data_IF_791711391237
#
_entry.id   IF_791711391237
#
_cell.length_a   1.000
_cell.length_b   1.000
_cell.length_c   1.000
_cell.angle_alpha   90.00
_cell.angle_beta   90.00
_cell.angle_gamma   90.00
#
_symmetry.space_group_name_H-M   'P 1'
#
loop_
_entity.id
_entity.type
_entity.pdbx_description
1 polymer ?
#
# COMPACT_ATOMS: atom_id res chain seq x y z
N UNK A 1 -0.24 -40.81 5.57
CA UNK A 1 0.83 -40.44 6.61
C UNK A 1 1.52 -38.75 5.93
N UNK A 2 1.26 -37.57 6.25
CA UNK A 2 1.87 -36.85 6.06
C UNK A 2 3.45 -36.57 6.73
N UNK A 3 4.15 -36.78 5.82
CA UNK A 3 5.57 -36.90 6.63
C UNK A 3 5.96 -35.69 6.44
N UNK A 4 5.89 -34.94 7.35
CA UNK A 4 6.63 -33.49 7.46
C UNK A 4 8.07 -33.78 7.94
N UNK A 5 9.05 -32.98 6.54
CA UNK A 5 10.77 -32.99 6.50
C UNK A 5 10.65 -31.48 6.94
N UNK A 6 12.25 -31.52 7.48
CA UNK A 6 12.31 -29.79 7.88
C UNK A 6 14.27 -29.83 7.50
N UNK A 7 14.58 -28.49 7.75
CA UNK A 7 15.92 -28.65 7.29
C UNK A 7 16.65 -29.46 8.17
N UNK A 8 16.56 -29.93 9.82
CA UNK A 8 17.10 -30.93 10.06
C UNK A 8 17.17 -32.03 10.15
N UNK A 9 16.12 -32.34 9.16
CA UNK A 9 16.03 -33.74 8.36
C UNK A 9 17.20 -34.47 7.12
N UNK A 10 18.21 -33.17 6.81
CA UNK A 10 18.86 -33.24 6.13
C UNK A 10 20.47 -33.71 6.36
N UNK A 11 20.35 -33.76 7.68
CA UNK A 11 21.19 -33.91 8.31
C UNK A 11 22.59 -33.59 8.15
N UNK A 12 22.90 -32.32 7.29
CA UNK A 12 24.01 -31.60 6.47
C UNK A 12 24.50 -31.71 8.35
N UNK A 13 26.37 -31.19 8.31
CA UNK A 13 26.72 -30.74 9.24
C UNK A 13 27.06 -28.89 9.24
N UNK A 14 26.94 -28.71 10.19
CA UNK A 14 26.52 -26.55 10.07
C UNK A 14 28.04 -26.32 9.72
N UNK A 15 27.85 -25.40 8.69
CA UNK A 15 29.02 -24.11 8.14
C UNK A 15 29.75 -24.06 9.92
N UNK A 16 31.51 -24.14 10.33
CA UNK A 16 31.81 -24.04 11.42
C UNK A 16 31.44 -22.17 11.78
N UNK A 17 31.48 -22.10 13.20
CA UNK A 17 30.91 -20.57 13.56
C UNK A 17 29.49 -20.04 13.33
N UNK A 18 28.65 -20.36 12.58
CA UNK A 18 27.32 -20.52 12.27
C UNK A 18 26.17 -21.56 12.84
N UNK A 19 26.68 -22.21 13.76
CA UNK A 19 25.80 -22.95 14.39
C UNK A 19 24.81 -22.38 15.13
N UNK A 20 24.40 -21.61 15.89
CA UNK A 20 23.40 -20.27 16.56
C UNK A 20 22.72 -20.04 15.81
N UNK A 21 23.15 -19.75 14.15
CA UNK A 21 22.69 -18.70 13.12
C UNK A 21 21.42 -20.04 12.54
N UNK A 22 22.15 -21.08 12.17
CA UNK A 22 21.46 -21.90 11.18
C UNK A 22 20.34 -22.78 12.41
N UNK A 23 20.61 -22.83 13.84
CA UNK A 23 19.44 -23.12 14.97
C UNK A 23 18.29 -22.33 14.66
N UNK A 24 18.14 -21.34 14.00
CA UNK A 24 17.18 -20.57 14.05
C UNK A 24 15.92 -20.82 13.08
N UNK A 25 16.53 -21.72 11.97
CA UNK A 25 15.57 -22.20 10.95
C UNK A 25 16.08 -23.82 10.43
N UNK A 26 16.36 -24.45 11.48
CA UNK A 26 16.44 -25.85 11.43
C UNK A 26 15.17 -26.55 11.39
N UNK A 27 13.81 -26.37 12.04
CA UNK A 27 12.71 -26.72 11.75
C UNK A 27 11.94 -25.81 10.80
N UNK A 28 12.61 -25.33 9.68
CA UNK A 28 12.16 -24.93 8.63
C UNK A 28 11.32 -26.31 8.13
N UNK A 29 9.76 -25.86 7.58
CA UNK A 29 9.37 -27.51 6.64
C UNK A 29 10.12 -26.89 5.22
N UNK A 30 10.10 -28.39 5.31
CA UNK A 30 10.86 -28.95 3.55
C UNK A 30 9.29 -29.95 2.93
N UNK A 31 8.79 -29.32 1.87
CA UNK A 31 8.15 -30.21 0.99
C UNK A 31 8.84 -31.40 0.70
N UNK A 32 8.04 -32.82 0.42
CA UNK A 32 8.75 -33.42 0.14
C UNK A 32 9.66 -33.23 -1.46
N UNK A 33 9.05 -32.93 -2.04
CA UNK A 33 10.11 -32.61 -3.82
C UNK A 33 10.76 -31.53 -3.43
N UNK A 34 11.01 -30.65 -2.55
CA UNK A 34 12.52 -29.95 -2.06
C UNK A 34 13.55 -30.73 -1.11
N UNK A 35 12.80 -31.83 -0.08
CA UNK A 35 13.63 -32.58 0.53
C UNK A 35 14.60 -33.55 -0.28
N UNK A 36 13.63 -34.19 -1.56
CA UNK A 36 14.03 -34.88 -2.54
C UNK A 36 14.95 -34.49 -3.50
N UNK A 37 15.22 -33.13 -3.78
CA UNK A 37 15.88 -31.83 -4.39
C UNK A 37 16.95 -31.65 -3.77
N UNK A 38 17.06 -31.07 -2.38
CA UNK A 38 18.05 -31.11 -1.43
C UNK A 38 19.19 -32.01 -0.91
N UNK A 39 18.46 -33.41 -1.14
CA UNK A 39 19.40 -34.44 -0.30
C UNK A 39 20.44 -34.78 -0.96
N UNK A 40 21.20 -35.12 -0.10
CA UNK A 40 22.89 -35.53 -1.69
C UNK A 40 23.53 -34.40 -1.64
N UNK A 41 22.70 -33.45 -2.29
CA UNK A 41 23.57 -31.80 -3.20
C UNK A 41 24.22 -31.16 -2.55
N UNK A 42 24.10 -31.37 -0.80
CA UNK A 42 25.23 -30.78 -0.13
C UNK A 42 26.19 -30.87 0.88
N UNK A 43 26.87 -30.93 1.19
CA UNK A 43 28.07 -31.50 2.37
C UNK A 43 27.92 -30.33 3.84
N UNK A 44 27.04 -29.31 3.39
CA UNK A 44 27.18 -28.32 4.82
C UNK A 44 25.94 -27.69 4.35
N UNK A 45 25.61 -27.14 5.80
CA UNK A 45 24.39 -26.18 5.70
C UNK A 45 24.72 -24.89 6.42
N UNK A 46 24.89 -23.35 6.28
CA UNK A 46 24.91 -22.26 6.70
C UNK A 46 24.22 -21.56 6.33
N UNK A 47 24.34 -20.02 6.14
CA UNK A 47 23.38 -18.77 6.14
C UNK A 47 24.38 -17.93 5.58
N UNK A 48 23.65 -17.26 4.79
CA UNK A 48 24.23 -16.15 4.04
C UNK A 48 24.68 -14.64 4.51
N UNK A 49 25.58 -13.92 4.16
CA UNK A 49 26.33 -12.45 5.13
C UNK A 49 24.68 -11.43 5.16
N UNK A 50 23.70 -11.54 4.48
CA UNK A 50 22.58 -11.08 4.35
C UNK A 50 21.40 -11.48 5.65
N UNK A 51 21.32 -13.16 6.14
CA UNK A 51 20.96 -13.76 7.11
C UNK A 51 21.69 -12.73 8.47
N UNK A 52 23.10 -13.18 8.35
CA UNK A 52 23.89 -12.48 9.41
C UNK A 52 22.84 -10.78 9.64
N UNK A 53 23.30 -10.47 8.84
CA UNK A 53 22.88 -8.59 8.50
C UNK A 53 21.60 -8.38 9.24
N UNK A 54 20.48 -8.83 8.93
CA UNK A 54 19.44 -9.09 9.44
C UNK A 54 19.04 -9.14 10.82
N UNK A 55 19.76 -10.17 10.70
CA UNK A 55 19.64 -11.05 12.33
C UNK A 55 19.76 -10.02 13.43
N UNK A 56 21.79 -9.33 13.09
CA UNK A 56 21.95 -8.26 13.83
C UNK A 56 21.28 -6.77 14.02
N UNK A 57 20.57 -6.41 12.66
CA UNK A 57 20.35 -4.99 12.85
C UNK A 57 18.95 -5.00 13.57
N UNK A 58 17.81 -6.14 13.11
CA UNK A 58 16.71 -6.07 14.49
C UNK A 58 16.59 -6.71 15.88
N UNK A 59 18.31 -6.89 16.02
CA UNK A 59 18.09 -8.19 17.24
C UNK A 59 17.41 -8.75 17.91
N UNK A 60 17.19 -9.72 17.03
CA UNK A 60 16.27 -10.46 16.76
C UNK A 60 16.30 -11.74 17.87
N UNK A 61 15.58 -11.78 18.94
CA UNK A 61 15.72 -12.79 19.99
C UNK A 61 16.30 -14.52 19.25
N UNK A 62 17.37 -15.17 20.53
CA UNK A 62 17.55 -16.27 19.74
C UNK A 62 16.08 -17.68 19.47
N UNK A 63 16.99 -18.09 19.12
CA UNK A 63 16.00 -18.97 18.12
C UNK A 63 15.20 -18.64 17.32
N UNK A 64 14.30 -17.44 17.01
CA UNK A 64 14.01 -16.84 16.18
C UNK A 64 14.31 -16.10 14.81
N UNK A 65 13.79 -16.08 14.09
CA UNK A 65 13.69 -15.36 12.52
C UNK A 65 12.85 -14.11 12.55
N UNK A 66 13.08 -12.76 12.18
CA UNK A 66 12.42 -11.59 12.46
C UNK A 66 11.12 -11.72 11.63
N UNK A 67 9.56 -10.99 11.95
CA UNK A 67 8.77 -10.95 10.86
C UNK A 67 9.28 -9.62 9.70
N UNK A 68 8.09 -10.52 8.60
CA UNK A 68 8.71 -9.52 7.43
C UNK A 68 9.88 -10.27 6.58
N UNK A 69 9.87 -11.36 7.00
CA UNK A 69 11.18 -12.15 5.90
C UNK A 69 10.74 -13.38 5.65
N UNK A 70 11.26 -13.78 4.45
CA UNK A 70 10.81 -15.30 4.49
C UNK A 70 12.12 -15.93 4.45
N UNK A 71 12.34 -17.39 5.00
CA UNK A 71 13.70 -18.02 4.43
C UNK A 71 13.60 -18.28 2.85
N UNK A 72 14.51 -18.08 2.43
CA UNK A 72 14.72 -18.74 1.19
C UNK A 72 16.20 -19.62 1.37
N UNK A 73 16.31 -20.49 -0.07
CA UNK A 73 17.84 -21.74 0.11
C UNK A 73 17.85 -21.47 -1.41
N UNK A 74 18.96 -21.46 -1.25
CA UNK A 74 20.25 -21.58 -2.24
C UNK A 74 21.61 -22.28 -2.17
N UNK A 75 22.02 -22.75 -3.23
CA UNK A 75 23.39 -23.50 -3.19
C UNK A 75 24.79 -22.23 -3.45
N UNK A 76 25.47 -22.62 -2.67
CA UNK A 76 27.35 -21.61 -3.19
C UNK A 76 28.10 -22.98 -3.13
N UNK A 77 28.60 -23.59 -4.61
CA UNK A 77 28.85 -24.73 -4.15
C UNK A 77 28.02 -25.97 -3.83
N UNK A 78 29.25 -26.85 -2.74
CA UNK A 78 28.50 -28.03 -1.92
C UNK A 78 27.52 -27.40 -0.67
N UNK A 79 27.52 -25.70 -0.33
CA UNK A 79 27.10 -25.84 0.68
C UNK A 79 25.78 -25.54 0.26
N UNK A 80 24.92 -25.63 1.36
CA UNK A 80 23.20 -24.75 1.12
C UNK A 80 23.33 -23.96 2.05
N UNK A 81 22.80 -22.75 1.81
CA UNK A 81 23.37 -21.68 2.17
C UNK A 81 21.32 -21.02 2.45
N UNK A 82 20.83 -20.82 3.87
CA UNK A 82 19.69 -20.17 3.91
C UNK A 82 19.89 -18.32 3.96
N UNK A 83 19.10 -17.82 3.27
CA UNK A 83 18.89 -16.62 3.48
C UNK A 83 17.52 -16.01 4.15
N UNK A 84 17.68 -14.86 4.18
CA UNK A 84 16.35 -14.23 4.74
C UNK A 84 15.75 -13.01 3.78
N UNK A 85 14.88 -13.16 2.89
CA UNK A 85 14.73 -12.39 2.10
C UNK A 85 13.31 -11.84 2.26
N UNK A 86 13.42 -9.91 2.21
CA UNK A 86 12.02 -9.25 2.80
C UNK A 86 10.69 -9.81 1.54
N UNK A 87 9.76 -10.18 2.97
CA UNK A 87 8.45 -10.31 2.18
C UNK A 87 7.64 -10.12 3.29
N UNK A 88 6.95 -8.88 3.50
CA UNK A 88 5.97 -8.50 4.61
C UNK A 88 4.73 -9.58 3.89
N UNK A 89 3.98 -10.64 3.59
CA UNK A 89 3.77 -11.90 3.90
C UNK A 89 3.69 -12.68 5.01
N UNK A 90 4.90 -12.88 5.58
CA UNK A 90 5.75 -13.25 6.74
C UNK A 90 5.72 -12.63 7.73
N UNK A 91 5.34 -13.38 9.68
CA UNK A 91 5.75 -13.17 10.17
C UNK A 91 6.85 -14.05 10.77
N UNK A 92 7.18 -13.74 12.02
CA UNK A 92 8.37 -14.14 12.67
C UNK A 92 8.33 -15.65 12.32
N UNK A 93 9.80 -16.08 12.34
CA UNK A 93 9.97 -17.36 12.43
C UNK A 93 9.27 -18.01 10.92
N UNK A 94 9.94 -17.51 9.59
CA UNK A 94 9.40 -17.82 8.73
C UNK A 94 7.58 -18.44 8.17
N UNK A 95 6.95 -18.21 9.24
CA UNK A 95 5.90 -18.26 8.87
C UNK A 95 4.74 -17.22 8.04
N UNK A 96 3.85 -18.09 7.74
CA UNK A 96 2.96 -16.94 6.54
C UNK A 96 1.80 -16.70 7.84
N UNK A 97 1.48 -14.87 7.29
CA UNK A 97 0.32 -14.78 8.03
C UNK A 97 -0.54 -15.18 7.76
N UNK A 98 -2.14 -15.19 9.14
CA UNK A 98 -2.83 -15.93 8.54
C UNK A 98 -3.62 -16.06 7.21
N UNK A 99 -4.19 -14.58 7.10
CA UNK A 99 -4.53 -14.18 6.04
C UNK A 99 -3.60 -14.11 4.51
N UNK A 100 -4.14 -14.16 3.07
CA UNK A 100 -3.13 -13.98 2.42
C UNK A 100 -3.46 -12.00 1.72
N UNK A 101 -4.58 -11.73 2.47
CA UNK A 101 -4.63 -10.04 2.15
C UNK A 101 -3.80 -10.17 3.84
N UNK A 102 -2.89 -8.40 3.49
CA UNK A 102 -2.16 -7.58 4.07
C UNK A 102 -2.91 -6.16 4.57
N UNK A 103 -2.79 -5.93 5.91
CA UNK A 103 -3.63 -4.79 6.00
C UNK A 103 -2.29 -3.91 6.51
N UNK A 104 -2.67 -2.17 6.27
CA UNK A 104 -2.22 -1.14 5.72
C UNK A 104 -2.73 0.00 7.33
N UNK A 105 -1.82 0.31 8.05
CA UNK A 105 -2.39 1.79 8.56
C UNK A 105 -2.22 2.87 7.53
N UNK A 106 -3.34 3.85 7.51
CA UNK A 106 -2.88 4.97 6.78
C UNK A 106 -2.80 6.35 7.46
N UNK A 107 -1.80 6.47 8.31
CA UNK A 107 -1.72 7.17 9.46
C UNK A 107 -0.03 7.44 10.33
N UNK A 108 0.32 8.89 10.69
CA UNK A 108 1.38 9.34 11.65
C UNK A 108 0.94 9.88 12.74
N UNK A 109 -0.10 9.01 13.38
CA UNK A 109 -0.15 8.82 14.66
C UNK A 109 0.54 7.81 15.52
N UNK A 110 1.23 7.51 15.91
CA UNK A 110 1.95 6.61 16.97
C UNK A 110 1.70 6.10 18.09
N UNK A 111 0.60 6.98 18.44
CA UNK A 111 -0.89 6.37 19.45
C UNK A 111 -1.86 5.63 19.01
N UNK A 112 -2.46 5.78 17.38
CA UNK A 112 -3.00 5.22 16.95
C UNK A 112 -2.52 3.93 16.10
N UNK A 113 -1.42 3.77 16.28
CA UNK A 113 -0.86 3.05 15.15
C UNK A 113 -0.50 1.95 15.99
N UNK A 114 0.87 2.12 17.47
CA UNK A 114 0.55 1.69 18.49
C UNK A 114 -0.20 0.11 18.89
N UNK A 115 -1.79 0.34 18.83
CA UNK A 115 -2.46 -0.28 19.34
C UNK A 115 -2.93 -1.82 18.12
N UNK A 116 -2.27 -1.27 16.62
CA UNK A 116 -2.64 -2.24 15.80
C UNK A 116 -1.32 -3.18 15.28
N UNK A 117 -0.41 -2.32 15.81
CA UNK A 117 1.37 -2.78 14.95
C UNK A 117 1.25 -4.15 14.95
N UNK A 118 0.95 -5.11 15.55
CA UNK A 118 1.38 -6.61 15.69
C UNK A 118 0.74 -6.94 14.66
N UNK A 119 -0.68 -6.35 13.84
CA UNK A 119 -1.53 -7.06 12.89
C UNK A 119 -1.52 -6.48 11.52
N UNK A 120 -0.79 -5.25 11.43
CA UNK A 120 -0.66 -4.80 9.98
C UNK A 120 0.91 -4.99 9.38
N UNK A 121 1.19 -4.82 8.36
CA UNK A 121 1.96 -5.45 7.89
C UNK A 121 3.25 -4.02 6.59
N UNK A 122 2.25 -3.18 6.78
CA UNK A 122 2.47 -1.63 5.76
C UNK A 122 1.97 -0.64 6.61
N UNK A 123 2.84 0.58 6.83
CA UNK A 123 1.88 1.81 7.05
C UNK A 123 2.20 2.66 5.63
N UNK A 124 0.94 3.65 5.34
CA UNK A 124 1.20 4.46 4.33
C UNK A 124 1.27 5.60 5.37
N UNK A 125 1.97 6.59 4.98
CA UNK A 125 1.83 8.08 5.42
C UNK A 125 2.05 9.03 4.07
N UNK A 126 1.31 10.01 4.14
CA UNK A 126 1.55 11.19 2.91
C UNK A 126 1.84 13.11 3.77
N UNK A 127 2.45 14.23 3.07
CA UNK A 127 2.74 15.22 4.09
C UNK A 127 1.47 15.82 4.68
N UNK A 128 -0.01 15.69 4.23
CA UNK A 128 -0.99 16.08 4.76
C UNK A 128 -1.40 15.39 6.13
N UNK A 129 -1.12 13.74 5.77
CA UNK A 129 -1.37 13.00 6.72
C UNK A 129 -0.48 13.34 7.76
N UNK A 130 1.10 13.53 7.82
CA UNK A 130 1.58 14.17 8.69
C UNK A 130 1.73 15.75 9.30
N UNK A 131 1.54 16.56 8.49
CA UNK A 131 1.57 17.92 9.20
C UNK A 131 0.50 18.03 9.57
N UNK A 132 -0.32 17.85 9.02
CA UNK A 132 -2.00 18.67 9.17
C UNK A 132 -2.85 17.55 10.22
N UNK A 133 -2.81 16.42 9.83
CA UNK A 133 -3.21 15.12 10.48
C UNK A 133 -2.74 14.95 12.22
N UNK A 134 -1.67 15.09 12.21
CA UNK A 134 -0.62 14.82 13.28
C UNK A 134 0.12 15.89 14.17
N UNK A 135 0.97 16.24 13.16
CA UNK A 135 1.91 17.16 13.93
C UNK A 135 1.30 18.73 14.40
N UNK A 136 0.71 19.35 13.47
CA UNK A 136 -0.17 20.53 13.90
C UNK A 136 -1.30 20.40 14.33
N UNK A 137 -1.68 19.25 14.71
CA UNK A 137 -3.20 18.59 15.13
C UNK A 137 -2.66 19.09 16.62
N UNK A 138 -3.41 19.72 17.60
CA UNK A 138 -2.51 19.41 19.45
C UNK A 138 -3.55 18.19 20.19
N UNK A 139 -4.78 18.04 18.81
CA UNK A 139 -5.71 16.64 19.61
C UNK A 139 -5.09 15.51 19.47
N UNK A 140 -4.09 15.26 18.57
CA UNK A 140 -3.86 14.24 18.08
C UNK A 140 -2.01 14.22 18.49
N UNK A 141 -1.57 14.68 18.49
CA UNK A 141 -0.05 15.09 18.78
C UNK A 141 0.17 15.64 20.58
N UNK A 142 -0.42 14.72 21.34
CA UNK A 142 -0.77 15.10 23.17
C UNK A 142 0.48 15.48 23.34
N UNK A 143 0.03 17.05 23.81
CA UNK A 143 1.17 17.19 24.58
C UNK A 143 2.18 18.06 23.36
N UNK A 144 1.91 18.08 22.02
CA UNK A 144 3.07 18.67 21.48
C UNK A 144 4.63 17.91 21.08
N UNK A 145 4.04 16.54 21.86
CA UNK A 145 5.59 15.84 22.02
C UNK A 145 6.46 15.49 20.62
N UNK A 146 5.66 15.71 19.38
CA UNK A 146 6.66 15.44 18.45
C UNK A 146 6.75 16.99 17.24
N UNK A 147 7.57 17.01 16.94
CA UNK A 147 7.91 18.79 16.83
C UNK A 147 8.05 18.33 14.93
N UNK A 148 9.40 17.37 14.68
CA UNK A 148 9.35 17.40 13.11
C UNK A 148 9.30 15.77 12.35
N UNK A 149 8.87 15.85 11.30
CA UNK A 149 8.69 14.54 10.38
C UNK A 149 9.47 13.36 11.21
N UNK A 150 10.51 13.50 11.06
CA UNK A 150 11.69 12.81 11.44
C UNK A 150 11.67 11.70 12.98
N UNK A 151 11.01 12.65 13.93
CA UNK A 151 10.64 11.91 15.31
C UNK A 151 9.75 11.06 14.93
N UNK A 152 8.86 11.53 14.03
CA UNK A 152 7.47 10.92 13.84
C UNK A 152 7.50 9.50 13.07
N UNK A 153 8.47 9.59 11.94
CA UNK A 153 8.63 8.46 11.25
C UNK A 153 9.74 7.48 12.27
N UNK A 154 11.02 8.34 13.19
CA UNK A 154 11.40 6.90 13.73
C UNK A 154 10.62 6.50 14.59
N UNK A 155 9.71 7.10 15.48
CA UNK A 155 8.91 6.61 16.43
C UNK A 155 8.35 5.33 15.55
N UNK A 156 7.52 5.70 14.46
CA UNK A 156 6.76 4.43 14.14
C UNK A 156 7.61 3.80 13.70
N UNK A 157 8.83 3.68 13.63
CA UNK A 157 9.88 3.03 13.15
C UNK A 157 10.06 2.10 14.14
N UNK A 158 9.80 2.15 15.33
CA UNK A 158 10.17 1.43 16.82
C UNK A 158 8.84 0.98 16.83
N UNK A 159 7.82 1.71 16.51
CA UNK A 159 6.33 0.61 16.97
C UNK A 159 6.63 -0.54 16.18
N UNK A 160 6.68 -0.42 14.56
CA UNK A 160 6.07 -1.56 13.80
C UNK A 160 7.60 -2.14 13.66
N UNK A 161 9.00 -1.95 14.35
CA UNK A 161 9.46 -3.08 14.37
C UNK A 161 10.09 -3.64 12.66
N UNK A 162 10.50 -4.53 12.69
CA UNK A 162 10.87 -5.51 11.50
C UNK A 162 9.77 -5.60 10.20
N UNK A 163 8.58 -5.85 10.70
CA UNK A 163 7.34 -6.83 10.50
C UNK A 163 6.84 -5.74 9.13
N UNK A 164 6.94 -4.40 9.00
CA UNK A 164 6.10 -3.92 8.20
C UNK A 164 6.96 -3.13 7.79
N UNK A 165 6.41 -2.55 5.99
CA UNK A 165 7.04 -1.90 5.18
C UNK A 165 6.38 -0.61 5.43
N UNK A 166 7.50 0.97 5.21
CA UNK A 166 6.91 1.70 5.73
C UNK A 166 6.92 2.77 4.46
N UNK A 167 5.55 3.14 3.59
CA UNK A 167 5.69 4.39 2.85
C UNK A 167 5.60 5.63 3.17
N UNK A 168 6.95 6.33 2.85
CA UNK A 168 6.58 8.15 3.33
C UNK A 168 7.03 8.61 2.21
N UNK A 169 6.16 9.30 1.64
CA UNK A 169 5.82 10.19 0.45
C UNK A 169 6.78 11.24 0.39
N UNK A 170 7.67 11.69 -0.89
CA UNK A 170 8.72 12.84 -0.98
C UNK A 170 7.78 13.71 -0.17
N UNK A 171 8.29 14.84 -0.30
CA UNK A 171 8.07 16.38 0.54
C UNK A 171 8.04 17.46 -0.57
N UNK A 172 8.85 17.27 -1.48
CA UNK A 172 8.60 18.25 -2.95
C UNK A 172 8.39 17.13 -4.09
N UNK A 173 7.95 16.85 -4.62
CA UNK A 173 8.53 15.83 -6.57
C UNK A 173 8.43 16.73 -7.36
N UNK A 174 8.37 17.81 -7.13
CA UNK A 174 8.51 18.99 -7.99
C UNK A 174 9.09 20.27 -8.24
N UNK A 175 9.39 20.87 -6.69
CA UNK A 175 10.75 22.01 -6.67
C UNK A 175 12.45 21.30 -6.71
N UNK A 176 12.52 20.04 -6.29
CA UNK A 176 13.65 19.37 -5.71
C UNK A 176 14.08 19.13 -7.04
N UNK A 177 15.49 18.79 -6.81
CA UNK A 177 16.34 18.32 -8.02
C UNK A 177 16.17 17.00 -7.50
N UNK A 178 17.03 15.47 -8.64
CA UNK A 178 16.70 14.41 -8.08
C UNK A 178 17.96 14.07 -6.97
N UNK A 179 19.15 15.12 -7.09
CA UNK A 179 20.11 14.66 -5.78
C UNK A 179 19.18 15.18 -4.36
N UNK A 180 18.80 16.08 -4.19
CA UNK A 180 17.63 16.15 -3.07
C UNK A 180 17.00 15.07 -2.82
N UNK A 181 15.94 14.47 -3.80
CA UNK A 181 15.70 13.77 -3.84
C UNK A 181 16.09 12.17 -3.47
N UNK A 182 17.00 11.79 -3.47
CA UNK A 182 18.13 10.74 -3.27
C UNK A 182 18.32 11.34 -1.62
N UNK A 183 18.96 12.42 -1.69
CA UNK A 183 19.09 12.99 -0.25
C UNK A 183 18.00 12.26 0.76
N UNK A 184 16.80 13.42 0.72
CA UNK A 184 15.53 12.51 1.23
C UNK A 184 15.39 11.42 1.34
N UNK A 185 15.33 10.49 0.19
CA UNK A 185 15.72 8.57 0.53
C UNK A 185 16.00 8.33 1.29
N UNK A 186 17.67 8.51 1.24
CA UNK A 186 19.21 8.17 2.00
C UNK A 186 18.26 8.28 3.74
N UNK A 187 18.53 9.78 3.81
CA UNK A 187 17.75 10.12 5.61
C UNK A 187 16.62 9.42 5.81
N UNK A 188 15.65 8.79 5.01
CA UNK A 188 14.59 8.00 5.91
C UNK A 188 15.49 6.12 5.64
N UNK A 189 16.10 6.24 4.21
CA UNK A 189 17.07 4.42 4.43
C UNK A 189 17.65 4.72 6.12
N UNK A 190 18.44 5.64 6.49
CA UNK A 190 19.12 5.23 7.60
C UNK A 190 18.42 5.28 8.80
N UNK A 191 17.18 6.09 8.75
CA UNK A 191 16.41 6.13 9.98
C UNK A 191 15.57 4.84 10.11
N UNK A 192 15.08 4.29 8.66
CA UNK A 192 13.50 3.25 9.07
C UNK A 192 14.84 2.36 8.67
N UNK A 193 16.15 2.24 7.93
CA UNK A 193 16.33 0.93 7.75
C UNK A 193 15.89 0.89 5.74
N UNK A 194 17.30 -0.14 5.23
CA UNK A 194 16.98 -0.45 4.21
C UNK A 194 15.80 -1.43 3.59
N UNK A 195 15.22 -2.39 4.55
CA UNK A 195 14.23 -3.70 4.62
C UNK A 195 13.27 -2.98 4.61
N UNK A 196 12.81 -1.54 5.36
CA UNK A 196 11.80 -0.95 5.69
C UNK A 196 11.16 0.16 4.60
N UNK A 197 11.82 1.09 4.93
CA UNK A 197 11.56 2.48 4.12
C UNK A 197 10.94 1.91 2.65
N UNK A 198 10.39 2.56 2.37
CA UNK A 198 9.76 2.23 0.53
C UNK A 198 9.49 4.16 0.33
N UNK A 199 9.75 4.54 -0.28
CA UNK A 199 9.26 5.63 -0.92
C UNK A 199 8.14 5.67 -1.95
N UNK A 200 7.49 6.88 -0.92
CA UNK A 200 6.38 7.23 -1.70
C UNK A 200 5.98 8.33 -2.84
N UNK A 201 5.81 8.03 -4.24
CA UNK A 201 6.20 9.02 -5.59
C UNK A 201 4.85 9.19 -6.01
N UNK A 202 4.32 10.18 -6.21
CA UNK A 202 3.04 10.72 -6.48
C UNK A 202 3.31 10.81 -8.59
N UNK A 203 1.79 10.14 -9.19
CA UNK A 203 1.45 10.88 -10.32
C UNK A 203 1.39 12.33 -10.04
N UNK A 204 2.79 13.11 -11.34
CA UNK A 204 2.53 14.36 -10.94
C UNK A 204 1.43 15.07 -11.75
N UNK A 205 1.19 14.53 -13.42
CA UNK A 205 0.03 14.61 -14.09
C UNK A 205 0.70 15.99 -14.69
N UNK A 206 -0.31 17.10 -14.59
CA UNK A 206 -0.01 18.69 -15.30
C UNK A 206 0.75 19.00 -14.64
N UNK A 207 1.35 18.70 -12.85
CA UNK A 207 2.06 20.07 -12.03
C UNK A 207 3.62 19.81 -12.21
N UNK A 208 3.93 20.84 -12.28
CA UNK A 208 5.38 21.15 -12.33
C UNK A 208 5.89 22.62 -11.42
N UNK A 209 7.06 22.61 -10.90
CA UNK A 209 8.01 23.38 -10.26
C UNK A 209 7.01 25.02 -10.35
N UNK A 210 6.99 24.83 -11.82
CA UNK A 210 6.51 26.74 -11.77
C UNK A 210 5.03 26.44 -11.97
N UNK A 211 4.20 25.54 -11.94
CA UNK A 211 2.98 26.01 -11.64
C UNK A 211 2.02 25.14 -10.19
N UNK A 212 3.16 24.74 -9.39
CA UNK A 212 2.84 24.10 -8.51
C UNK A 212 1.82 25.19 -6.96
N UNK A 213 2.56 26.43 -7.43
CA UNK A 213 2.52 27.41 -5.93
C UNK A 213 0.93 27.91 -6.43
N UNK A 214 0.27 27.78 -8.01
CA UNK A 214 -1.25 28.24 -7.92
C UNK A 214 -2.05 26.87 -7.25
N UNK A 215 -1.52 25.77 -6.58
CA UNK A 215 -2.08 25.33 -6.24
C UNK A 215 -2.39 25.39 -4.56
N UNK A 216 -1.31 26.10 -4.33
CA UNK A 216 -1.65 27.11 -2.50
C UNK A 216 -2.33 28.20 -2.56
N UNK A 217 -2.20 28.99 -3.25
CA UNK A 217 -2.96 30.47 -3.52
C UNK A 217 -3.73 30.72 -4.37
N UNK A 218 -4.18 32.04 -4.09
CA UNK A 218 -5.49 32.32 -5.10
C UNK A 218 -6.55 31.03 -4.67
N UNK A 219 -7.50 31.01 -5.90
CA UNK A 219 -8.65 30.63 -6.29
C UNK A 219 -7.96 28.63 -6.38
N UNK A 220 -6.52 28.32 -6.00
CA UNK A 220 -5.90 27.50 -5.69
C UNK A 220 -6.48 25.94 -6.39
N UNK A 221 -6.48 26.25 -7.74
CA UNK A 221 -6.40 25.91 -8.96
C UNK A 221 -5.57 26.19 -10.04
N UNK A 222 -5.51 25.16 -11.27
CA UNK A 222 -4.58 24.76 -12.31
C UNK A 222 -5.24 25.44 -13.29
N UNK A 223 -4.63 26.68 -14.13
CA UNK A 223 -4.84 26.80 -15.32
C UNK A 223 -4.45 25.61 -16.58
N UNK A 224 -3.78 25.08 -16.70
CA UNK A 224 -3.47 23.81 -17.40
C UNK A 224 -4.58 22.33 -17.17
N UNK A 225 -5.37 22.50 -17.86
CA UNK A 225 -5.72 21.22 -17.41
C UNK A 225 -5.38 19.55 -17.39
N UNK A 226 -5.86 18.86 -16.94
CA UNK A 226 -5.53 17.53 -16.13
C UNK A 226 -5.17 16.80 -17.62
N UNK A 227 -6.20 16.66 -18.73
CA UNK A 227 -6.08 16.10 -19.89
C UNK A 227 -4.79 16.23 -21.08
N UNK A 228 -4.26 17.81 -20.66
CA UNK A 228 -3.08 18.27 -21.59
C UNK A 228 -1.88 18.65 -20.68
N UNK A 229 -2.05 17.97 -20.34
CA UNK A 229 0.11 18.09 -19.74
C UNK A 229 0.61 18.00 -20.75
N UNK A 230 2.06 18.99 -20.38
CA UNK A 230 2.92 18.45 -21.10
C UNK A 230 3.99 16.83 -20.84
N UNK A 231 4.51 16.68 -21.87
CA UNK A 231 5.23 14.91 -21.57
C UNK A 231 5.89 15.08 -20.57
N UNK A 232 7.05 16.37 -20.36
CA UNK A 232 8.02 16.40 -19.69
C UNK A 232 7.15 16.31 -18.04
N UNK A 233 5.89 16.75 -17.50
CA UNK A 233 5.57 17.07 -16.47
C UNK A 233 4.52 16.12 -16.02
N UNK A 234 3.58 15.35 -17.08
CA UNK A 234 3.21 13.98 -17.04
C UNK A 234 4.06 12.76 -16.62
N UNK A 235 5.17 12.75 -17.04
CA UNK A 235 6.43 11.60 -16.73
C UNK A 235 7.59 12.20 -15.64
N UNK A 236 7.19 13.27 -15.24
CA UNK A 236 7.71 13.76 -13.58
C UNK A 236 8.17 12.44 -12.97
N UNK A 237 6.88 12.25 -12.22
CA UNK A 237 6.43 10.86 -11.53
C UNK A 237 7.04 9.70 -12.15
N UNK A 238 6.92 9.22 -13.04
CA UNK A 238 7.42 8.34 -13.62
C UNK A 238 8.86 8.31 -13.75
N UNK A 239 9.65 9.22 -13.67
CA UNK A 239 11.26 9.20 -13.71
C UNK A 239 11.53 9.20 -12.37
N UNK A 240 11.12 9.87 -11.28
CA UNK A 240 11.65 9.68 -10.25
C UNK A 240 11.23 8.65 -9.76
N UNK A 241 9.99 7.36 -9.81
CA UNK A 241 10.22 6.25 -9.28
C UNK A 241 10.92 5.33 -10.34
N UNK A 242 11.39 5.55 -11.02
CA UNK A 242 12.43 4.80 -11.87
C UNK A 242 13.93 5.10 -11.57
N UNK A 243 14.24 6.25 -11.06
CA UNK A 243 15.60 6.55 -10.97
C UNK A 243 15.62 6.29 -9.44
N UNK A 244 14.55 6.31 -8.07
CA UNK A 244 14.64 5.51 -7.04
C UNK A 244 14.77 4.19 -7.07
N UNK A 245 14.48 3.44 -8.51
CA UNK A 245 14.29 1.92 -8.11
C UNK A 245 15.80 1.90 -9.06
N UNK A 246 16.04 2.33 -9.78
CA UNK A 246 17.90 1.89 -9.82
C UNK A 246 18.93 2.48 -9.24
N UNK A 247 19.01 3.47 -8.20
CA UNK A 247 19.36 3.46 -6.71
C UNK A 247 19.19 2.90 -5.65
N UNK A 248 18.50 1.20 -5.90
CA UNK A 248 17.61 0.28 -5.34
C UNK A 248 17.54 0.66 -4.06
N UNK A 249 16.22 1.61 -4.17
CA UNK A 249 14.90 1.72 -2.93
C UNK A 249 13.73 1.31 -3.97
N UNK A 250 12.94 0.47 -2.92
CA UNK A 250 11.27 0.46 -2.96
C UNK A 250 10.84 1.50 -3.13
N UNK A 251 9.78 1.72 -4.42
CA UNK A 251 8.80 3.08 -4.62
C UNK A 251 7.36 1.95 -4.29
N UNK A 252 6.90 3.00 -3.63
CA UNK A 252 5.04 3.35 -3.76
C UNK A 252 4.63 4.33 -4.45
N UNK A 253 4.43 3.88 -6.12
CA UNK A 253 3.72 4.66 -6.74
C UNK A 253 2.10 5.23 -6.56
N UNK A 254 2.32 6.16 -5.88
CA UNK A 254 0.87 7.02 -5.66
C UNK A 254 0.21 7.52 -6.45
N UNK A 255 -1.37 8.66 -6.07
CA UNK A 255 -2.06 9.47 -6.91
C UNK A 255 -2.31 8.31 -7.85
N UNK A 256 -2.72 6.86 -8.38
CA UNK A 256 -3.54 6.82 -9.52
C UNK A 256 -4.82 6.14 -9.19
N UNK A 257 -5.45 7.06 -9.63
CA UNK A 257 -6.77 7.38 -10.16
C UNK A 257 -7.73 6.61 -11.66
N UNK A 258 -7.01 6.48 -12.18
CA UNK A 258 -7.55 5.72 -14.06
C UNK A 258 -6.83 4.36 -14.14
N UNK A 259 -7.46 3.61 -14.85
CA UNK A 259 -6.90 1.96 -14.80
C UNK A 259 -5.63 1.90 -15.75
N UNK A 260 -5.79 2.74 -16.85
CA UNK A 260 -4.65 3.03 -18.14
C UNK A 260 -3.33 3.48 -17.61
N UNK A 261 -3.29 4.19 -16.40
CA UNK A 261 -2.16 4.73 -15.76
C UNK A 261 -1.33 3.29 -15.95
N UNK A 262 -2.00 2.37 -15.23
CA UNK A 262 -1.01 1.06 -14.31
C UNK A 262 0.08 0.79 -15.17
N UNK A 263 -0.42 0.57 -16.47
CA UNK A 263 0.47 -0.48 -17.23
C UNK A 263 1.61 0.26 -17.31
N UNK A 264 1.59 1.58 -17.79
CA UNK A 264 2.42 2.58 -17.88
C UNK A 264 3.28 2.37 -16.57
N UNK A 265 2.59 2.63 -15.47
CA UNK A 265 3.32 2.78 -13.95
C UNK A 265 4.19 1.62 -13.81
N UNK A 266 3.75 0.51 -14.39
CA UNK A 266 4.88 -0.71 -14.00
C UNK A 266 5.99 -0.78 -14.94
N UNK A 267 5.72 0.14 -15.72
CA UNK A 267 7.71 0.38 -16.67
C UNK A 267 8.23 1.01 -15.55
N UNK A 268 8.05 1.82 -14.42
CA UNK A 268 8.92 2.47 -13.69
C UNK A 268 9.21 1.63 -12.64
N UNK A 269 8.80 -0.01 -12.59
CA UNK A 269 9.18 -1.41 -11.82
C UNK A 269 8.66 -0.99 -10.29
N UNK A 270 7.52 -0.29 -9.86
CA UNK A 270 7.40 0.03 -8.47
C UNK A 270 7.47 -1.33 -7.31
N UNK A 271 7.14 -0.97 -6.37
CA UNK A 271 6.99 -2.13 -5.39
C UNK A 271 5.66 -2.28 -4.96
N UNK A 272 4.79 -0.81 -4.91
CA UNK A 272 3.38 -1.00 -4.82
C UNK A 272 3.06 -0.05 -5.87
N UNK A 273 1.66 -0.30 -6.29
CA UNK A 273 0.88 0.76 -7.14
C UNK A 273 -0.42 0.90 -6.54
N UNK A 274 -1.18 2.19 -6.68
CA UNK A 274 -2.24 2.46 -5.65
C UNK A 274 -3.50 2.50 -6.08
N UNK A 275 -4.45 1.76 -5.94
CA UNK A 275 -6.40 2.01 -6.28
C UNK A 275 -6.78 2.66 -5.33
N UNK A 276 -7.35 4.36 -5.69
CA UNK A 276 -7.87 5.18 -4.98
C UNK A 276 -9.32 4.84 -5.15
N UNK A 277 -10.24 4.45 -4.43
CA UNK A 277 -11.85 4.01 -4.89
C UNK A 277 -12.75 5.06 -4.42
N UNK A 278 -12.88 5.76 -3.31
CA UNK A 278 -13.72 6.63 -2.87
C UNK A 278 -13.85 7.71 -3.48
N UNK A 279 -13.30 8.42 -3.95
CA UNK A 279 -12.97 9.77 -4.94
C UNK A 279 -13.52 9.38 -6.30
N UNK A 280 -13.11 8.40 -6.28
CA UNK A 280 -13.50 8.07 -8.08
C UNK A 280 -15.00 7.66 -8.08
N UNK A 281 -15.61 6.90 -6.90
CA UNK A 281 -17.01 6.50 -6.57
C UNK A 281 -18.05 7.37 -6.62
N UNK A 282 -17.84 8.62 -5.52
CA UNK A 282 -18.59 9.67 -5.57
C UNK A 282 -18.31 10.36 -6.17
N UNK A 283 -17.60 10.57 -7.27
CA UNK A 283 -17.82 12.08 -8.67
C UNK A 283 -18.14 10.62 -9.52
N UNK A 284 -18.21 9.44 -9.84
CA UNK A 284 -19.36 8.69 -10.58
C UNK A 284 -20.89 8.73 -10.34
N UNK A 285 -21.28 8.45 -9.07
CA UNK A 285 -22.37 8.57 -8.74
C UNK A 285 -22.79 9.97 -8.68
N UNK A 286 -22.38 11.03 -8.17
CA UNK A 286 -22.79 12.36 -8.40
C UNK A 286 -23.06 12.77 -10.31
N UNK A 287 -22.15 12.22 -10.77
CA UNK A 287 -22.17 12.37 -12.74
C UNK A 287 -23.25 12.33 -12.76
N UNK A 288 -23.50 10.36 -12.70
CA UNK A 288 -25.19 9.75 -12.79
C UNK A 288 -26.30 10.40 -12.47
N UNK A 289 -26.40 11.18 -11.01
CA UNK A 289 -27.63 11.87 -10.60
C UNK A 289 -27.64 12.84 -11.62
N UNK A 290 -26.58 13.57 -12.01
CA UNK A 290 -27.24 14.76 -12.88
C UNK A 290 -27.46 14.48 -14.28
N UNK A 291 -27.00 13.58 -14.53
CA UNK A 291 -27.50 12.96 -15.92
C UNK A 291 -28.58 12.24 -16.29
N UNK A 292 -28.97 11.79 -15.17
CA UNK A 292 -30.51 10.98 -14.85
C UNK A 292 -31.25 12.04 -14.69
N UNK A 293 -30.96 13.14 -14.00
CA UNK A 293 -31.81 14.06 -13.67
C UNK A 293 -32.00 15.08 -15.21
N UNK A 294 -31.36 15.35 -15.61
CA UNK A 294 -31.76 15.75 -16.95
C UNK A 294 -32.35 15.02 -17.83
N UNK A 295 -32.24 13.71 -18.19
CA UNK A 295 -32.56 12.38 -18.71
C UNK A 295 -34.01 12.49 -18.93
N UNK A 296 -34.11 12.71 -17.93
CA UNK A 296 -35.99 12.60 -16.94
C UNK A 296 -36.79 14.01 -17.62
N UNK A 297 -35.78 15.02 -16.99
CA UNK A 297 -36.48 16.17 -16.84
C UNK A 297 -36.44 17.13 -18.10
N UNK A 298 -35.12 16.83 -19.03
CA UNK A 298 -34.69 17.67 -19.89
C UNK A 298 -34.13 19.52 -19.36
N UNK A 299 -34.41 19.44 -18.39
CA UNK A 299 -34.03 20.50 -17.88
C UNK A 299 -32.10 21.32 -17.96
N UNK A 300 -31.86 22.16 -18.62
CA UNK A 300 -30.48 22.38 -18.84
C UNK A 300 -29.77 22.42 -17.66
N UNK A 301 -30.31 23.33 -16.97
CA UNK A 301 -29.94 23.27 -15.48
C UNK A 301 -29.10 22.72 -14.62
N UNK A 302 -29.58 21.14 -15.11
CA UNK A 302 -28.22 20.14 -14.17
C UNK A 302 -27.92 19.29 -14.93
N UNK A 303 -27.34 20.23 -16.73
CA UNK A 303 -25.93 20.16 -17.09
C UNK A 303 -24.83 21.08 -17.00
N UNK A 304 -25.88 22.61 -16.69
CA UNK A 304 -24.72 23.61 -15.79
C UNK A 304 -24.35 23.27 -14.72
N UNK A 305 -25.30 22.39 -13.66
CA UNK A 305 -24.62 22.14 -12.13
C UNK A 305 -23.56 21.08 -12.57
N UNK A 306 -23.80 19.93 -13.25
CA UNK A 306 -22.82 19.06 -13.92
C UNK A 306 -21.81 20.07 -14.25
N UNK A 307 -21.85 20.96 -15.26
CA UNK A 307 -20.35 21.59 -15.51
C UNK A 307 -19.55 22.27 -14.08
N UNK A 308 -20.26 23.44 -13.35
CA UNK A 308 -19.63 23.43 -12.13
C UNK A 308 -19.15 22.68 -11.20
N UNK A 309 -19.60 21.35 -10.91
CA UNK A 309 -19.04 20.29 -10.26
C UNK A 309 -18.19 19.80 -11.22
N UNK A 310 -17.49 19.73 -12.85
CA UNK A 310 -16.71 19.19 -13.26
C UNK A 310 -15.56 20.25 -13.38
N UNK A 311 -15.77 21.52 -13.11
CA UNK A 311 -14.78 22.17 -12.49
C UNK A 311 -14.38 22.44 -11.66
N UNK A 312 -15.58 22.67 -10.66
CA UNK A 312 -15.18 22.01 -9.17
C UNK A 312 -13.78 21.08 -8.41
N UNK A 313 -13.94 19.72 -9.59
CA UNK A 313 -13.16 18.40 -9.71
C UNK A 313 -12.03 18.92 -10.16
N UNK A 314 -11.61 19.88 -11.04
CA UNK A 314 -10.27 20.04 -11.94
C UNK A 314 -10.57 18.57 -13.09
N UNK A 315 -11.64 18.18 -14.06
CA UNK A 315 -12.39 18.20 -14.90
C UNK A 315 -11.70 19.14 -16.58
N UNK A 316 -12.05 19.92 -15.69
CA UNK A 316 -11.98 21.21 -16.80
C UNK A 316 -11.44 22.18 -15.80
N UNK A 317 -10.82 23.65 -16.57
CA UNK A 317 -10.34 24.63 -16.11
C UNK A 317 -11.07 25.42 -15.49
N UNK A 318 -10.37 26.27 -14.08
CA UNK A 318 -11.14 26.89 -13.30
C UNK A 318 -11.73 28.42 -14.09
N UNK A 319 -11.33 28.55 -15.38
CA UNK A 319 -11.95 29.63 -16.30
C UNK A 319 -12.64 29.06 -17.53
N UNK A 320 -13.25 27.68 -17.56
CA UNK A 320 -13.77 27.13 -18.93
C UNK A 320 -15.42 27.32 -17.86
N UNK A 321 -15.55 28.75 -17.92
CA UNK A 321 -17.30 28.87 -17.36
C UNK A 321 -18.42 28.75 -18.50
N UNK A 322 -18.19 29.08 -19.81
CA UNK A 322 -18.52 28.64 -21.21
C UNK A 322 -18.53 27.45 -21.82
N UNK A 323 -18.13 26.55 -21.04
CA UNK A 323 -18.14 25.40 -21.86
C UNK A 323 -19.26 24.60 -22.19
N UNK A 324 -19.36 24.26 -23.48
CA UNK A 324 -20.94 23.50 -24.26
C UNK A 324 -21.05 22.74 -22.82
N UNK A 325 -22.60 22.67 -22.93
CA UNK A 325 -22.92 21.75 -22.19
C UNK A 325 -23.23 20.29 -23.02
N UNK A 326 -23.57 19.80 -23.77
CA UNK A 326 -23.37 19.00 -25.05
C UNK A 326 -21.93 18.47 -24.86
N UNK A 327 -21.07 18.71 -24.70
CA UNK A 327 -19.64 18.53 -24.62
C UNK A 327 -19.09 18.11 -23.10
N UNK A 328 -19.89 18.58 -21.91
CA UNK A 328 -20.20 18.48 -20.92
C UNK A 328 -20.66 16.93 -20.29
N UNK A 329 -22.02 17.08 -21.08
CA UNK A 329 -22.86 15.78 -20.80
C UNK A 329 -22.23 14.55 -21.46
N UNK A 330 -20.88 14.52 -22.59
CA UNK A 330 -20.38 13.61 -23.48
C UNK A 330 -19.15 13.08 -22.50
N UNK A 331 -18.49 13.96 -22.03
CA UNK A 331 -17.20 13.34 -21.36
C UNK A 331 -17.71 12.83 -19.83
N UNK A 332 -18.43 13.23 -19.35
CA UNK A 332 -19.32 12.57 -17.86
C UNK A 332 -19.96 11.19 -18.41
N UNK A 333 -20.68 10.75 -19.72
CA UNK A 333 -21.03 10.19 -19.92
C UNK A 333 -19.82 8.91 -20.47
N UNK A 334 -18.93 9.35 -20.94
CA UNK A 334 -17.91 8.68 -21.15
C UNK A 334 -16.84 8.04 -20.49
N UNK A 335 -16.64 9.02 -19.64
CA UNK A 335 -16.36 8.83 -17.91
C UNK A 335 -16.68 7.55 -17.31
N UNK A 336 -18.13 7.55 -16.84
CA UNK A 336 -19.22 6.35 -16.53
C UNK A 336 -19.07 5.07 -17.56
N UNK A 337 -18.68 5.40 -18.63
CA UNK A 337 -19.37 4.17 -19.45
C UNK A 337 -17.88 3.47 -19.44
N UNK A 338 -16.25 4.11 -19.41
CA UNK A 338 -15.54 3.67 -18.68
C UNK A 338 -15.07 3.17 -17.80
N UNK A 339 -15.68 3.54 -17.08
CA UNK A 339 -15.90 3.17 -15.28
C UNK A 339 -16.45 1.76 -15.52
N UNK A 340 -17.43 1.16 -16.60
CA UNK A 340 -18.79 0.30 -16.30
C UNK A 340 -20.15 0.66 -15.31
N UNK A 341 -19.66 1.95 -15.15
CA UNK A 341 -20.75 2.50 -14.01
C UNK A 341 -22.55 1.95 -14.30
N UNK A 342 -22.99 1.73 -15.40
CA UNK A 342 -24.08 1.42 -15.85
C UNK A 342 -24.45 -0.46 -15.44
N UNK A 343 -23.27 -1.52 -15.21
CA UNK A 343 -23.39 -2.77 -14.49
C UNK A 343 -23.18 -2.55 -12.77
N UNK A 344 -23.51 -3.75 -12.38
CA UNK A 344 -23.36 -4.19 -11.03
C UNK A 344 -21.56 -3.80 -10.68
N UNK A 345 -20.83 -4.23 -11.69
CA UNK A 345 -19.41 -3.97 -11.41
C UNK A 345 -18.69 -2.33 -11.16
N UNK A 346 -19.29 -2.11 -11.75
CA UNK A 346 -18.37 -0.47 -11.50
C UNK A 346 -19.08 0.42 -10.41
N UNK A 347 -20.63 -0.28 -10.29
CA UNK A 347 -21.37 0.79 -8.89
C UNK A 347 -20.67 0.60 -7.84
N UNK A 348 -20.00 -0.69 -7.23
CA UNK A 348 -19.19 -0.59 -6.26
C UNK A 348 -17.27 -0.03 -6.21
N UNK A 349 -17.22 0.66 -7.04
CA UNK A 349 -15.89 1.72 -7.39
C UNK A 349 -14.74 1.30 -7.68
N UNK A 350 -14.63 -0.78 -7.26
CA UNK A 350 -13.93 -1.07 -7.86
C UNK A 350 -13.21 -1.72 -8.96
N UNK A 351 -13.70 -0.90 -10.36
CA UNK A 351 -13.46 -0.83 -11.67
C UNK A 351 -11.78 -1.08 -11.44
N UNK A 352 -11.33 0.25 -11.30
CA UNK A 352 -9.79 0.28 -11.12
C UNK A 352 -8.90 -0.77 -10.69
N UNK A 353 -9.71 -1.62 -9.28
CA UNK A 353 -8.59 -2.59 -8.71
C UNK A 353 -8.76 -3.57 -9.65
N UNK A 354 -10.00 -3.89 -10.13
CA UNK A 354 -10.25 -5.30 -11.14
C UNK A 354 -9.22 -5.22 -12.19
N UNK A 355 -8.95 -3.80 -12.45
CA UNK A 355 -8.07 -3.55 -13.74
C UNK A 355 -6.29 -3.77 -13.52
N UNK A 356 -6.29 -3.38 -12.21
CA UNK A 356 -4.72 -3.22 -11.60
C UNK A 356 -4.65 -5.07 -11.23
N UNK A 357 -5.37 -5.70 -10.81
CA UNK A 357 -5.28 -6.99 -10.62
C UNK A 357 -4.82 -7.71 -11.69
N UNK A 358 -5.97 -7.36 -13.19
CA UNK A 358 -5.42 -8.45 -14.38
C UNK A 358 -4.30 -7.75 -15.00
N UNK A 359 -3.94 -6.55 -14.72
CA UNK A 359 -2.56 -5.95 -15.48
C UNK A 359 -1.39 -6.55 -14.01
N UNK A 360 -1.36 -6.96 -12.74
CA UNK A 360 -0.16 -7.41 -12.23
C UNK A 360 -0.38 -8.79 -12.33
N UNK A 361 -1.06 -9.91 -12.43
CA UNK A 361 -1.30 -11.02 -13.00
C UNK A 361 -0.22 -11.40 -14.16
N UNK A 362 -0.48 -10.38 -14.83
CA UNK A 362 0.08 -10.71 -16.43
C UNK A 362 1.24 -9.81 -16.28
N UNK A 363 2.17 -9.38 -15.06
CA UNK A 363 2.94 -8.34 -15.00
C UNK A 363 4.16 -9.53 -14.76
N UNK A 364 5.77 -8.64 -15.45
CA UNK A 364 6.94 -9.70 -15.08
C UNK A 364 7.50 -9.53 -13.50
N UNK A 365 6.53 -8.84 -12.66
CA UNK A 365 7.23 -8.06 -11.20
C UNK A 365 6.59 -8.82 -10.37
N UNK A 366 7.21 -10.11 -10.04
CA UNK A 366 6.79 -11.00 -8.69
C UNK A 366 6.72 -10.02 -7.54
N UNK A 367 7.24 -8.95 -7.04
CA UNK A 367 6.80 -8.48 -5.90
C UNK A 367 6.30 -7.37 -5.79
N UNK A 368 6.06 -7.24 -6.88
CA UNK A 368 4.95 -5.56 -6.82
C UNK A 368 3.75 -5.82 -6.66
N UNK A 369 3.38 -4.72 -5.37
CA UNK A 369 1.86 -5.37 -4.67
C UNK A 369 0.76 -3.99 -5.37
N UNK A 370 -0.45 -4.31 -5.35
CA UNK A 370 -1.62 -3.32 -5.01
C UNK A 370 -2.15 -2.95 -3.93
N UNK A 371 -1.67 -1.69 -3.40
CA UNK A 371 -2.50 -0.86 -1.93
C UNK A 371 -3.60 -0.14 -2.73
N UNK A 372 -5.06 -0.99 -2.17
CA UNK A 372 -6.22 -0.69 -2.07
C UNK A 372 -6.13 0.54 -1.06
N UNK A 373 -6.76 1.85 -1.15
CA UNK A 373 -6.63 2.79 -0.52
C UNK A 373 -7.76 4.23 -0.63
N UNK A 374 -7.82 5.00 0.19
CA UNK A 374 -9.06 6.18 0.32
C UNK A 374 -10.54 5.35 0.65
N UNK A 375 -10.67 4.14 1.54
CA UNK A 375 -11.47 3.45 1.88
C UNK A 375 -12.59 4.27 2.73
N UNK A 376 -13.76 4.06 2.50
CA UNK A 376 -14.57 5.62 3.45
C UNK A 376 -15.93 4.15 3.68
N UNK A 377 -17.23 4.88 4.41
CA UNK A 377 -18.10 4.34 4.50
C UNK A 377 -18.28 2.40 4.98
N UNK A 378 -19.46 2.19 5.26
CA UNK A 378 -20.20 0.60 5.72
C UNK A 378 -19.66 -0.61 4.60
N UNK A 379 -19.17 -0.12 3.35
CA UNK A 379 -19.39 -1.04 2.33
C UNK A 379 -18.34 -1.57 1.76
N UNK A 380 -17.46 -0.17 1.60
CA UNK A 380 -16.16 -0.75 0.76
C UNK A 380 -15.19 -2.10 1.00
N UNK A 381 -15.25 -2.20 2.60
CA UNK A 381 -14.77 -3.72 3.10
C UNK A 381 -15.23 -4.63 2.79
N UNK A 382 -16.60 -5.31 3.04
CA UNK A 382 -17.18 -6.22 2.39
C UNK A 382 -17.43 -6.03 0.60
N UNK A 383 -17.12 -5.29 0.22
CA UNK A 383 -17.57 -5.42 -1.51
C UNK A 383 -15.60 -5.62 -2.01
N UNK A 384 -14.96 -5.41 -0.99
CA UNK A 384 -13.31 -5.47 -1.37
C UNK A 384 -13.00 -6.97 -1.59
N UNK A 385 -13.51 -7.95 -0.06
CA UNK A 385 -14.16 -8.86 0.77
C UNK A 385 -14.12 -10.06 -0.49
N UNK A 386 -15.41 -9.29 -0.88
CA UNK A 386 -15.99 -10.08 -2.05
C UNK A 386 -15.30 -10.63 -3.04
N UNK A 387 -14.99 -8.91 -4.12
CA UNK A 387 -13.88 -9.06 -4.83
C UNK A 387 -12.64 -10.20 -4.52
N UNK A 388 -11.98 -9.93 -3.48
CA UNK A 388 -11.03 -11.04 -3.72
C UNK A 388 -11.14 -12.49 -3.15
N UNK A 389 -12.41 -13.00 -2.65
CA UNK A 389 -12.97 -14.35 -2.56
C UNK A 389 -13.96 -14.86 -3.89
N UNK A 390 -13.49 -13.75 -4.83
CA UNK A 390 -14.31 -14.64 -6.33
C UNK A 390 -13.10 -15.45 -6.81
N UNK A 391 -14.09 -16.05 -8.11
CA UNK A 391 -13.06 -17.16 -8.61
C UNK A 391 -12.02 -16.56 -9.69
N UNK A 392 -12.58 -15.11 -10.01
CA UNK A 392 -11.34 -14.30 -11.23
C UNK A 392 -10.56 -13.56 -10.13
N UNK A 393 -10.70 -13.30 -8.93
CA UNK A 393 -9.52 -12.63 -8.57
C UNK A 393 -8.74 -13.43 -6.89
N UNK A 394 -9.39 -14.21 -6.67
CA UNK A 394 -8.96 -15.20 -5.52
C UNK A 394 -7.13 -15.89 -5.31
N UNK A 395 -6.59 -15.40 -6.15
CA UNK A 395 -5.32 -15.83 -6.97
C UNK A 395 -4.65 -15.01 -6.25
N UNK A 396 -4.89 -13.51 -6.59
CA UNK A 396 -4.61 -12.66 -6.76
C UNK A 396 -4.37 -11.88 -5.18
N UNK A 397 -5.31 -12.42 -3.98
CA UNK A 397 -5.47 -11.72 -3.17
C UNK A 397 -3.84 -11.64 -1.87
N UNK A 398 -3.26 -12.67 -2.50
CA UNK A 398 -1.63 -12.24 -1.96
C UNK A 398 -0.85 -11.76 -1.99
N UNK A 399 -1.34 -10.41 -3.26
CA UNK A 399 -1.04 -9.52 -4.00
C UNK A 399 -1.47 -8.31 -3.47
N UNK A 400 -2.50 -8.23 -2.69
CA UNK A 400 -3.06 -6.95 -2.23
C UNK A 400 -2.57 -6.28 -0.83
N UNK A 401 -2.62 -5.38 -0.71
CA UNK A 401 -2.70 -4.19 0.60
C UNK A 401 -3.85 -3.97 0.40
N UNK A 402 -4.43 -3.77 2.13
CA UNK A 402 -5.69 -2.81 2.03
C UNK A 402 -5.39 -1.87 3.18
N UNK A 403 -5.32 -0.68 3.06
CA UNK A 403 -4.85 0.49 3.61
C UNK A 403 -6.05 1.60 3.77
N UNK A 404 -6.09 1.94 5.18
CA UNK A 404 -7.44 2.78 5.67
C UNK A 404 -6.66 3.02 7.15
N UNK A 405 -7.49 3.99 7.54
CA UNK A 405 -7.29 5.10 8.84
C UNK A 405 -7.12 3.83 10.05
N UNK A 406 -6.48 3.90 10.90
CA UNK A 406 -6.51 2.67 12.31
C UNK A 406 -7.55 2.79 13.03
N UNK A 407 -8.55 3.76 12.95
CA UNK A 407 -10.13 3.90 13.45
C UNK A 407 -10.83 2.94 12.71
N UNK A 408 -10.82 3.63 10.94
CA UNK A 408 -11.56 2.44 10.46
C UNK A 408 -11.48 1.01 10.19
N UNK A 409 -10.47 0.44 10.43
CA UNK A 409 -9.91 -0.94 10.79
C UNK A 409 -10.25 -1.37 12.19
N UNK A 410 -10.50 -0.72 12.86
CA UNK A 410 -11.24 -1.12 14.28
C UNK A 410 -12.39 -1.30 14.11
N UNK A 411 -12.96 -1.03 13.50
CA UNK A 411 -14.46 -0.95 12.84
C UNK A 411 -14.55 -2.60 12.74
N UNK A 412 -14.12 -2.97 11.98
CA UNK A 412 -13.92 -4.61 12.18
C UNK A 412 -13.81 -5.80 12.77
N UNK A 413 -13.41 -4.81 14.32
CA UNK A 413 -13.48 -5.81 15.40
C UNK A 413 -14.80 -5.87 16.08
N UNK A 414 -15.77 -5.04 15.72
CA UNK A 414 -16.83 -4.67 16.54
C UNK A 414 -18.58 -5.15 15.73
N UNK A 415 -18.93 -5.35 16.74
CA UNK A 415 -20.91 -5.33 16.23
C UNK A 415 -21.46 -4.97 17.33
N UNK A 416 -22.86 -5.25 17.07
CA UNK A 416 -23.80 -4.85 18.05
C UNK A 416 -24.24 -6.22 18.73
N UNK A 417 -23.51 -7.24 18.26
CA UNK A 417 -24.07 -8.83 18.95
C UNK A 417 -22.56 -8.95 19.96
N UNK A 418 -21.68 -8.64 19.65
CA UNK A 418 -20.34 -8.30 20.64
C UNK A 418 -20.47 -7.70 22.13
N UNK A 419 -21.24 -6.54 21.60
CA UNK A 419 -21.79 -6.14 23.10
C UNK A 419 -22.43 -6.69 23.61
N UNK A 420 -23.43 -7.30 22.98
CA UNK A 420 -25.10 -7.72 23.55
C UNK A 420 -24.58 -8.80 24.52
N UNK A 421 -23.39 -9.81 23.92
CA UNK A 421 -23.00 -11.34 24.17
C UNK A 421 -22.40 -10.85 25.66
N UNK A 422 -21.26 -9.82 25.66
CA UNK A 422 -20.85 -9.72 26.45
C UNK A 422 -21.69 -9.11 27.75
N UNK A 423 -22.14 -8.30 27.65
CA UNK A 423 -23.36 -7.86 28.64
C UNK A 423 -24.01 -9.23 29.84
N UNK A 424 -24.58 -10.23 28.55
CA UNK A 424 -24.96 -11.50 28.99
C UNK A 424 -24.02 -12.16 29.86
N UNK A 425 -22.96 -12.77 29.39
CA UNK A 425 -21.69 -13.06 29.92
C UNK A 425 -21.40 -12.44 31.19
N UNK A 426 -21.06 -11.20 31.64
CA UNK A 426 -20.94 -10.79 32.32
C UNK A 426 -21.68 -10.74 33.35
N UNK A 427 -23.12 -10.41 32.93
CA UNK A 427 -24.35 -11.15 33.89
C UNK A 427 -24.38 -11.96 34.29
N UNK A 428 -24.05 -13.06 33.87
CA UNK A 428 -23.93 -14.75 34.35
C UNK A 428 -22.71 -15.12 35.01
N UNK A 429 -21.31 -14.29 34.83
CA UNK A 429 -20.48 -14.20 35.56
C UNK A 429 -21.04 -14.02 36.86
N UNK A 430 -21.97 -12.31 37.07
CA UNK A 430 -21.85 -12.00 38.26
C UNK A 430 -23.22 -12.59 38.83
N UNK A 431 -23.76 -13.71 38.58
CA UNK A 431 -24.70 -14.23 39.36
C UNK A 431 -23.75 -15.49 39.96
N UNK A 432 -22.63 -15.61 39.88
CA UNK A 432 -21.64 -17.01 40.21
C UNK A 432 -21.13 -16.19 41.77
N UNK A 433 -21.00 -14.89 42.47
CA UNK A 433 -20.63 -14.46 43.26
C UNK A 433 -21.70 -14.75 44.53
#
# INVERSE_FOLDING_TARGET
MKINWTLKDLNLPVVSGEEALVARVQDLPLTAAEFDHLNGRADRIGVTPEFKKVIETYQVPEWETPAGFKAALGFVGRVLRVDLVRDISYDKNSVKRPTNVLFSADSANPYEVAPIADYIANLTCNPGIIYDLFINNPKANVGGQFKTRDEVMAEIGRILGPGADISVELNDPFGKSDAEILEEAAKFKEMLGEHRVVIKVPHTGPVNANNVGSLLTGDKRLATAHNAPSTADAFRGHHLALMLHEHGYRVNFTLMFEPWQTALALQARPYFINSFIRHRLLQSTTMEEYLGLYRDTKDVKYLEQLRSFMIDKDYFCAGDLDIDLNLVRKEAENMLKHRAFDCAEGRDGLDGVRQNLRLLRQSNLPDTRLIICSMEGPDNYPDIDRLLSSDEYGDMAGRVVITAEPNYLARFTSANQVVSYQRRFMNAANGMS
#
